data_IF_453034795611
#
_entry.id   IF_453034795611
#
_cell.length_a   1.000
_cell.length_b   1.000
_cell.length_c   1.000
_cell.angle_alpha   90.00
_cell.angle_beta   90.00
_cell.angle_gamma   90.00
#
_symmetry.space_group_name_H-M   'P 1'
#
loop_
_entity.id
_entity.type
_entity.pdbx_description
1 polymer ?
#
# COMPACT_ATOMS: atom_id res chain seq x y z
N UNK A 1 1.68 14.72 14.26
CA UNK A 1 1.23 13.47 14.15
C UNK A 1 2.14 12.33 14.09
N UNK A 2 1.85 11.19 14.40
CA UNK A 2 2.95 10.40 14.83
C UNK A 2 2.80 9.21 13.52
N UNK A 3 4.03 9.27 13.39
CA UNK A 3 4.70 8.07 12.04
C UNK A 3 4.42 6.61 12.97
N UNK A 4 3.97 5.85 12.36
CA UNK A 4 3.97 4.16 12.91
C UNK A 4 4.44 3.68 12.06
N UNK A 5 5.95 3.35 12.46
CA UNK A 5 6.74 2.64 11.87
C UNK A 5 6.49 1.30 11.79
N UNK A 6 6.32 0.01 10.30
CA UNK A 6 5.74 -1.17 11.17
C UNK A 6 7.15 -2.49 10.06
N UNK A 7 7.68 -2.77 10.64
CA UNK A 7 8.24 -3.81 9.88
C UNK A 7 7.88 -5.33 10.28
N UNK A 8 8.35 -6.35 9.36
CA UNK A 8 7.76 -7.23 8.95
C UNK A 8 9.14 -8.52 8.79
N UNK A 9 9.28 -9.22 9.12
CA UNK A 9 9.92 -10.51 8.34
C UNK A 9 9.15 -11.17 7.62
N UNK A 10 9.84 -11.27 6.21
CA UNK A 10 9.00 -12.32 5.45
C UNK A 10 9.74 -13.35 4.50
N UNK A 11 9.05 -14.80 3.97
CA UNK A 11 10.66 -15.70 3.95
C UNK A 11 10.27 -15.92 2.35
N UNK A 12 9.88 -14.53 1.76
CA UNK A 12 9.83 -14.42 0.52
C UNK A 12 10.91 -13.70 -0.11
N UNK A 13 11.52 -13.59 -1.58
CA UNK A 13 12.57 -12.73 -2.29
C UNK A 13 11.74 -11.40 -2.55
N UNK A 14 12.66 -10.20 -2.52
CA UNK A 14 12.91 -8.95 -2.36
C UNK A 14 11.84 -8.75 -3.85
N UNK A 15 12.20 -9.16 -4.62
CA UNK A 15 11.13 -9.27 -5.78
C UNK A 15 9.61 -9.49 -5.78
N UNK A 16 9.50 -10.36 -4.84
CA UNK A 16 8.16 -11.37 -4.83
C UNK A 16 7.60 -10.35 -4.21
N UNK A 17 8.06 -9.64 -3.08
CA UNK A 17 7.34 -8.71 -1.70
C UNK A 17 7.39 -7.08 -2.75
N UNK A 18 8.19 -6.70 -3.55
CA UNK A 18 7.95 -5.27 -4.00
C UNK A 18 7.04 -5.44 -5.17
N UNK A 19 6.59 -6.62 -5.92
CA UNK A 19 5.62 -7.12 -7.23
C UNK A 19 4.32 -7.16 -6.47
N UNK A 20 4.09 -7.77 -5.53
CA UNK A 20 2.89 -7.57 -4.62
C UNK A 20 2.72 -6.37 -3.75
N UNK A 21 3.70 -5.45 -3.37
CA UNK A 21 3.08 -3.85 -2.72
C UNK A 21 2.91 -3.17 -4.15
N UNK A 22 3.41 -3.27 -5.13
CA UNK A 22 3.10 -2.50 -6.39
C UNK A 22 1.84 -2.76 -7.77
N UNK A 23 1.26 -3.83 -6.85
CA UNK A 23 0.41 -4.48 -7.50
C UNK A 23 -1.05 -4.09 -7.17
N UNK A 24 -1.86 -3.35 -8.20
CA UNK A 24 -3.10 -3.52 -7.99
C UNK A 24 -4.22 -5.20 -7.50
N UNK A 25 -3.95 -5.86 -8.13
CA UNK A 25 -4.68 -7.49 -7.90
C UNK A 25 -3.99 -7.58 -6.54
N UNK A 26 -2.72 -7.08 -5.70
CA UNK A 26 -2.80 -7.84 -4.45
C UNK A 26 -3.30 -7.00 -3.03
N UNK A 27 -4.72 -7.40 -2.92
CA UNK A 27 -5.98 -6.67 -2.14
C UNK A 27 -5.91 -7.78 -1.47
N UNK A 28 -5.96 -7.24 0.12
CA UNK A 28 -5.54 -7.76 1.49
C UNK A 28 -6.63 -7.63 1.89
N UNK A 29 -7.63 -8.10 2.55
CA UNK A 29 -8.69 -8.12 3.35
C UNK A 29 -8.37 -7.18 4.71
N UNK A 30 -9.05 -6.24 4.96
CA UNK A 30 -10.54 -5.72 4.67
C UNK A 30 -10.64 -5.04 4.06
N UNK A 31 -9.61 -4.53 2.89
CA UNK A 31 -9.59 -4.22 1.28
C UNK A 31 -10.52 -4.46 0.07
N UNK A 32 -11.35 -3.95 -0.54
CA UNK A 32 -12.22 -4.63 -1.30
C UNK A 32 -11.16 -4.14 -2.84
N UNK A 33 -10.96 -3.06 -2.79
CA UNK A 33 -9.74 -2.66 -4.03
C UNK A 33 -9.31 -1.68 -3.82
N UNK A 34 -7.62 -1.97 -4.56
CA UNK A 34 -6.59 -1.07 -4.63
C UNK A 34 -6.60 -0.75 -5.70
N UNK A 35 -6.15 0.85 -6.08
CA UNK A 35 -5.26 1.51 -7.11
C UNK A 35 -4.26 1.79 -6.64
N UNK A 36 -2.75 2.11 -7.83
CA UNK A 36 -1.81 1.59 -7.20
C UNK A 36 -1.11 2.59 -8.70
N UNK A 37 -0.71 3.87 -8.51
CA UNK A 37 0.16 3.91 -9.25
C UNK A 37 1.96 4.24 -9.44
N UNK A 38 2.99 3.28 -8.94
CA UNK A 38 4.14 3.06 -8.05
C UNK A 38 5.29 4.08 -8.99
N UNK A 39 5.07 5.18 -9.26
CA UNK A 39 5.77 6.16 -9.81
C UNK A 39 6.29 7.42 -8.29
N UNK A 40 6.77 8.07 -8.14
CA UNK A 40 6.88 9.44 -7.78
C UNK A 40 6.04 10.22 -8.50
N UNK A 41 5.33 10.68 -7.12
CA UNK A 41 4.32 11.84 -7.59
C UNK A 41 2.84 11.10 -7.95
N UNK A 42 2.98 9.67 -8.10
CA UNK A 42 1.75 8.54 -7.93
C UNK A 42 1.22 8.55 -6.86
N UNK A 43 -0.29 7.68 -7.30
CA UNK A 43 -1.52 7.79 -6.42
C UNK A 43 -1.29 6.47 -5.91
N UNK A 44 -1.41 6.25 -4.32
CA UNK A 44 -2.36 5.11 -4.03
C UNK A 44 -3.87 5.33 -3.38
N UNK A 45 -4.77 4.04 -3.31
CA UNK A 45 -5.83 4.27 -2.80
C UNK A 45 -6.29 2.97 -2.54
N UNK A 46 -6.88 2.83 -1.45
CA UNK A 46 -7.64 1.79 -0.63
C UNK A 46 -9.12 1.95 -0.19
N UNK A 47 -9.57 1.15 -0.75
CA UNK A 47 -11.25 1.21 -0.58
C UNK A 47 -11.27 0.07 0.26
N UNK A 48 -11.86 -0.21 1.89
CA UNK A 48 -12.20 -1.00 2.42
C UNK A 48 -13.15 -0.88 2.63
N UNK A 49 -14.31 -1.78 3.27
CA UNK A 49 -15.24 -2.04 4.36
C UNK A 49 -15.46 -2.55 5.36
N UNK A 50 -15.82 -1.94 6.47
CA UNK A 50 -15.82 -2.54 7.89
C UNK A 50 -16.74 -2.65 8.61
N UNK A 51 -17.55 -3.25 8.81
CA UNK A 51 -19.54 -3.49 9.71
C UNK A 51 -20.14 -2.19 9.19
N UNK A 52 -20.36 -2.82 7.59
CA UNK A 52 -21.31 -1.84 6.34
C UNK A 52 -20.51 -0.04 6.38
N UNK A 53 -19.42 0.29 6.68
CA UNK A 53 -18.87 1.29 6.77
C UNK A 53 -17.74 1.03 6.02
N UNK A 54 -17.64 2.10 4.52
CA UNK A 54 -16.93 1.80 3.36
C UNK A 54 -15.64 3.18 4.43
N UNK A 55 -14.09 2.48 4.18
CA UNK A 55 -13.49 3.38 4.91
C UNK A 55 -12.16 3.75 3.54
N UNK A 56 -11.79 4.90 3.03
CA UNK A 56 -11.04 5.27 1.64
C UNK A 56 -9.95 5.78 2.46
N UNK A 57 -8.55 5.46 2.14
CA UNK A 57 -7.30 5.87 2.12
C UNK A 57 -6.80 6.11 0.94
N UNK A 58 -5.85 7.64 1.06
CA UNK A 58 -5.28 8.03 -0.23
C UNK A 58 -4.14 8.33 0.12
N UNK A 59 -2.58 8.02 -0.31
CA UNK A 59 -1.82 8.72 -0.23
C UNK A 59 -1.04 8.92 -1.71
N UNK A 60 0.30 9.46 -1.35
CA UNK A 60 1.26 9.79 -2.52
C UNK A 60 2.41 9.17 -2.78
N UNK A 61 3.10 8.85 -4.03
CA UNK A 61 4.64 8.30 -3.43
C UNK A 61 5.47 9.38 -3.80
N UNK A 62 5.92 9.72 -2.68
CA UNK A 62 7.33 10.71 -2.58
C UNK A 62 9.16 9.53 -2.81
N UNK A 63 9.99 10.75 -3.42
CA UNK A 63 11.04 10.17 -3.76
C UNK A 63 11.94 10.28 -1.94
N UNK A 64 12.20 8.83 -1.58
CA UNK A 64 13.22 8.79 -0.36
C UNK A 64 14.21 9.61 -1.09
N UNK A 65 15.06 10.10 -0.70
CA UNK A 65 16.37 10.31 -0.57
C UNK A 65 17.14 9.60 0.00
N UNK A 66 17.87 8.88 -0.89
CA UNK A 66 19.69 8.32 -0.56
C UNK A 66 20.16 9.39 0.27
N UNK A 67 20.55 8.50 1.45
CA UNK A 67 21.98 9.48 1.94
C UNK A 67 23.17 8.68 1.82
#
# INVERSE_FOLDING_TARGET
MYAVEKSYSCPFTVDTIYTAWTSSESVILPAKSLTIDPIVGGRIEIVSEMNGIEWRMVGLFDEVATD
#
